data_IF_239781074102
#
_entry.id   IF_239781074102
#
_cell.length_a   1.000
_cell.length_b   1.000
_cell.length_c   1.000
_cell.angle_alpha   90.00
_cell.angle_beta   90.00
_cell.angle_gamma   90.00
#
_symmetry.space_group_name_H-M   'P 1'
#
loop_
_entity.id
_entity.type
_entity.pdbx_description
1 polymer ?
#
# COMPACT_ATOMS: atom_id res chain seq x y z
N UNK A 1 10.48 -46.92 -7.14
CA UNK A 1 9.12 -46.15 -8.09
C UNK A 1 8.24 -45.60 -7.30
N UNK A 2 8.11 -46.16 -6.58
CA UNK A 2 6.86 -46.10 -5.47
C UNK A 2 7.13 -44.45 -4.68
N UNK A 3 8.04 -45.14 -4.11
CA UNK A 3 8.83 -44.26 -2.84
C UNK A 3 8.49 -42.33 -3.56
N UNK A 4 8.99 -42.29 -4.56
CA UNK A 4 8.56 -40.31 -5.15
C UNK A 4 7.83 -39.77 -5.89
N UNK A 5 6.37 -41.52 -5.70
CA UNK A 5 5.46 -40.61 -6.53
C UNK A 5 4.34 -40.07 -4.75
N UNK A 6 4.92 -40.83 -4.00
CA UNK A 6 4.55 -40.46 -2.29
C UNK A 6 4.69 -39.02 -1.83
N UNK A 7 6.45 -38.81 -2.10
CA UNK A 7 6.42 -37.36 -1.25
C UNK A 7 5.91 -36.32 -2.77
N UNK A 8 5.43 -36.36 -3.34
CA UNK A 8 4.98 -35.91 -4.89
C UNK A 8 3.81 -35.30 -4.20
N UNK A 9 3.03 -36.18 -3.69
CA UNK A 9 1.86 -35.89 -3.33
C UNK A 9 1.91 -35.25 -2.02
N UNK A 10 2.40 -34.90 -0.78
CA UNK A 10 2.52 -34.52 0.45
C UNK A 10 3.10 -33.38 0.40
N UNK A 11 4.14 -32.65 -0.85
CA UNK A 11 4.30 -31.25 -1.27
C UNK A 11 3.01 -30.74 -1.81
N UNK A 12 2.38 -31.48 -2.87
CA UNK A 12 1.24 -30.67 -3.35
C UNK A 12 0.34 -30.59 -2.49
N UNK A 13 0.21 -31.54 -0.95
CA UNK A 13 -0.90 -30.91 -0.49
C UNK A 13 -0.64 -29.28 0.67
N UNK A 14 0.47 -28.88 0.54
CA UNK A 14 1.59 -28.29 1.50
C UNK A 14 0.90 -27.19 0.57
N UNK A 15 0.95 -27.20 -0.95
CA UNK A 15 0.67 -25.80 -1.92
C UNK A 15 -1.02 -25.17 -1.47
N UNK A 16 -1.47 -26.15 -1.22
CA UNK A 16 -3.36 -25.56 -1.57
C UNK A 16 -2.92 -24.98 -0.03
N UNK A 17 -2.79 -25.09 1.50
CA UNK A 17 -3.18 -24.21 2.42
C UNK A 17 -2.38 -22.87 1.92
N UNK A 18 -1.45 -22.83 1.48
CA UNK A 18 -0.09 -21.70 1.35
C UNK A 18 -1.00 -20.84 0.51
N UNK A 19 -2.20 -20.96 -0.72
CA UNK A 19 -2.27 -19.66 -1.37
C UNK A 19 -3.80 -19.32 -0.42
N UNK A 20 -4.58 -19.58 0.11
CA UNK A 20 -5.11 -19.07 1.07
C UNK A 20 -4.70 -18.31 2.28
N UNK A 21 -3.32 -19.19 2.63
CA UNK A 21 -2.61 -18.45 3.68
C UNK A 21 -2.07 -17.41 3.45
N UNK A 22 -1.36 -17.43 1.95
CA UNK A 22 -0.45 -16.32 1.42
C UNK A 22 -1.42 -14.86 1.14
N UNK A 23 -2.72 -15.09 0.90
CA UNK A 23 -3.53 -13.65 0.40
C UNK A 23 -4.06 -13.33 2.15
N UNK A 24 -4.10 -14.32 3.18
CA UNK A 24 -4.25 -13.76 4.62
C UNK A 24 -3.37 -13.47 5.07
N UNK A 25 -2.03 -13.70 4.93
CA UNK A 25 -0.55 -13.37 5.37
C UNK A 25 -0.40 -12.19 5.19
N UNK A 26 -0.41 -11.42 4.08
CA UNK A 26 -0.28 -10.12 3.19
C UNK A 26 -1.40 -9.36 4.39
N UNK A 27 -2.67 -9.47 3.95
CA UNK A 27 -3.76 -9.08 5.03
C UNK A 27 -3.44 -8.80 6.45
N UNK A 28 -2.78 -10.32 6.96
CA UNK A 28 -2.46 -9.89 8.89
C UNK A 28 -1.54 -8.98 9.18
N UNK A 29 0.09 -9.09 8.33
CA UNK A 29 0.43 -8.30 8.26
C UNK A 29 0.51 -6.94 8.51
N UNK A 30 -0.28 -6.40 7.43
CA UNK A 30 -1.21 -5.13 7.26
C UNK A 30 -1.65 -4.90 8.37
N UNK A 31 -2.82 -5.47 9.04
CA UNK A 31 -3.36 -5.80 10.05
C UNK A 31 -3.12 -5.21 11.63
N UNK A 32 -1.59 -6.35 11.33
CA UNK A 32 -0.83 -6.04 12.56
C UNK A 32 -0.24 -4.39 12.54
N UNK A 33 0.68 -3.69 11.89
CA UNK A 33 0.88 -2.44 11.65
C UNK A 33 0.03 -1.71 11.63
N UNK A 34 -1.76 -1.90 10.86
CA UNK A 34 -2.47 -1.26 11.17
C UNK A 34 -2.95 -1.11 12.75
N UNK A 35 -2.55 -1.94 13.61
CA UNK A 35 -2.87 -1.99 14.80
C UNK A 35 -2.07 -1.06 15.86
N UNK A 36 -0.23 -1.28 15.42
CA UNK A 36 0.49 -0.07 15.52
C UNK A 36 -0.34 1.25 15.64
N UNK A 37 -0.49 1.97 14.44
CA UNK A 37 -0.78 2.70 14.05
C UNK A 37 -2.20 3.62 14.23
N UNK A 38 -3.05 2.24 14.73
CA UNK A 38 -4.59 2.84 16.04
C UNK A 38 -5.53 2.85 14.76
N UNK A 39 -5.20 2.31 13.44
CA UNK A 39 -6.09 2.14 12.09
C UNK A 39 -6.74 0.84 12.05
N UNK A 40 -6.63 -0.18 12.83
CA UNK A 40 -6.74 -1.80 12.35
C UNK A 40 -8.44 -1.83 12.14
N UNK A 41 -9.24 -2.81 10.83
CA UNK A 41 -10.25 -2.89 10.89
C UNK A 41 -11.04 -3.80 11.74
N UNK A 42 -10.15 -4.41 11.82
CA UNK A 42 -10.53 -5.61 12.71
C UNK A 42 -10.89 -5.97 14.22
N UNK A 43 -11.02 -4.42 14.75
CA UNK A 43 -10.60 -4.06 16.47
C UNK A 43 -11.75 -2.59 16.33
N UNK A 44 -13.41 -3.49 16.71
CA UNK A 44 -13.67 -2.43 17.02
C UNK A 44 -14.22 -1.71 18.57
N UNK A 45 -14.49 0.06 18.08
CA UNK A 45 -14.47 0.78 19.59
C UNK A 45 -13.39 0.80 20.76
N UNK A 46 -12.37 -0.13 20.25
CA UNK A 46 -10.89 0.59 21.22
C UNK A 46 -10.59 1.72 21.17
N UNK A 47 -10.65 1.96 22.58
CA UNK A 47 -9.94 3.01 23.20
C UNK A 47 -8.38 3.03 22.78
N UNK A 48 -8.02 2.46 22.76
CA UNK A 48 -6.08 2.41 22.65
C UNK A 48 -6.00 2.98 21.33
N UNK A 49 -6.81 1.76 20.71
CA UNK A 49 -6.67 2.59 19.13
C UNK A 49 -6.98 3.89 18.44
N UNK A 50 -8.28 4.73 19.43
CA UNK A 50 -8.54 6.00 19.57
C UNK A 50 -7.36 7.30 19.76
N UNK A 51 -6.64 6.50 21.12
CA UNK A 51 -5.78 6.88 21.84
C UNK A 51 -4.40 7.11 20.24
N UNK A 52 -4.35 5.96 19.74
CA UNK A 52 -2.87 5.83 19.08
C UNK A 52 -3.27 6.62 17.32
N UNK A 53 -4.47 6.48 16.79
CA UNK A 53 -4.82 7.15 16.17
C UNK A 53 -4.87 8.99 15.71
N UNK A 54 -5.27 9.45 17.25
CA UNK A 54 -5.18 10.87 17.64
C UNK A 54 -3.89 10.89 17.83
N UNK A 55 -3.03 10.45 18.68
CA UNK A 55 -1.63 10.42 18.51
C UNK A 55 -0.83 10.17 17.51
N UNK A 56 -0.59 9.64 16.35
CA UNK A 56 -0.37 9.62 14.98
C UNK A 56 -0.95 10.77 14.02
N UNK A 57 -1.75 10.84 14.19
CA UNK A 57 -2.49 12.58 13.33
C UNK A 57 -1.74 13.36 14.10
N UNK A 58 -1.75 13.49 14.77
CA UNK A 58 -1.76 14.91 15.58
C UNK A 58 -0.37 15.01 15.76
N UNK A 59 0.43 13.88 16.05
CA UNK A 59 2.58 14.11 15.37
C UNK A 59 2.40 15.02 14.26
N UNK A 60 1.61 14.08 13.63
CA UNK A 60 2.02 14.47 11.65
C UNK A 60 1.37 16.03 11.61
N UNK A 61 0.44 16.63 12.11
CA UNK A 61 -0.27 17.95 12.08
C UNK A 61 1.04 18.85 12.70
N UNK A 62 1.63 18.80 13.95
CA UNK A 62 2.90 19.12 14.51
C UNK A 62 3.89 19.04 13.32
N UNK A 63 4.37 18.31 12.29
CA UNK A 63 4.96 18.48 11.77
C UNK A 63 5.14 19.08 10.69
N UNK A 64 3.82 19.71 10.02
CA UNK A 64 3.21 20.35 9.21
C UNK A 64 3.56 21.67 9.77
N UNK A 65 2.80 21.63 10.58
CA UNK A 65 2.95 23.29 11.47
C UNK A 65 4.38 23.59 11.43
N UNK A 66 5.24 23.15 12.06
CA UNK A 66 6.17 23.05 12.12
C UNK A 66 7.31 23.15 10.84
N UNK A 67 6.53 22.55 9.68
CA UNK A 67 7.46 23.32 8.14
C UNK A 67 6.75 24.76 7.90
N UNK A 68 5.22 24.43 8.11
CA UNK A 68 4.95 25.98 8.22
C UNK A 68 5.63 27.52 8.51
N UNK A 69 6.07 26.77 9.95
CA UNK A 69 6.56 27.88 10.94
C UNK A 69 7.93 28.54 10.31
N UNK A 70 8.35 27.39 9.49
CA UNK A 70 10.03 27.56 8.86
C UNK A 70 9.26 28.68 7.79
N UNK A 71 8.55 28.53 7.25
CA UNK A 71 8.21 29.06 5.84
C UNK A 71 8.21 30.97 6.24
N UNK A 72 7.42 30.91 7.81
CA UNK A 72 6.99 32.38 7.85
C UNK A 72 7.91 32.98 8.98
N UNK A 73 8.35 32.36 9.67
CA UNK A 73 9.53 32.61 10.42
C UNK A 73 11.15 32.46 9.99
N UNK A 74 11.30 32.33 9.21
CA UNK A 74 12.88 32.32 8.31
C UNK A 74 13.22 33.79 8.18
N UNK A 75 14.13 33.67 9.02
CA UNK A 75 14.62 35.95 9.18
C UNK A 75 15.62 35.38 7.61
N UNK A 76 16.20 34.39 7.70
CA UNK A 76 17.13 34.48 6.10
C UNK A 76 16.14 34.32 4.59
N UNK A 77 16.62 34.54 3.94
CA UNK A 77 16.10 34.61 2.39
C UNK A 77 16.24 33.06 2.36
N UNK A 78 14.84 32.45 2.36
CA UNK A 78 14.83 31.36 1.82
C UNK A 78 15.34 31.12 0.50
N UNK A 79 15.78 30.06 0.05
CA UNK A 79 16.06 29.58 -1.58
C UNK A 79 15.03 29.24 -1.53
N UNK A 80 14.68 28.96 -2.99
CA UNK A 80 13.39 27.83 -3.41
C UNK A 80 13.67 26.47 -3.78
N UNK A 81 14.79 25.90 -3.23
CA UNK A 81 15.17 24.95 -3.23
C UNK A 81 14.55 24.41 -1.44
N UNK A 82 14.72 25.39 0.11
CA UNK A 82 14.17 25.03 0.56
C UNK A 82 12.57 25.14 0.62
N UNK A 83 12.13 25.99 -0.13
CA UNK A 83 10.70 26.08 0.10
C UNK A 83 10.27 24.67 -0.74
N UNK A 84 10.75 24.20 -1.70
CA UNK A 84 10.60 23.33 -2.03
C UNK A 84 10.44 21.79 -1.08
N UNK A 85 11.76 21.73 -0.27
CA UNK A 85 11.74 20.79 0.60
C UNK A 85 10.66 20.85 1.45
N UNK A 86 10.29 22.17 2.19
CA UNK A 86 8.65 22.72 2.67
C UNK A 86 7.51 21.68 2.35
N UNK A 87 7.41 22.14 1.33
CA UNK A 87 6.26 22.16 0.49
C UNK A 87 6.12 19.91 0.38
N UNK A 88 7.46 19.64 -0.18
CA UNK A 88 7.64 18.08 0.03
C UNK A 88 7.17 17.63 1.51
N UNK A 89 7.34 17.95 2.27
CA UNK A 89 7.24 17.53 3.18
C UNK A 89 6.07 18.01 4.02
N UNK A 90 5.18 18.77 3.57
CA UNK A 90 3.84 19.34 4.05
C UNK A 90 2.75 18.38 3.48
N UNK A 91 3.33 18.36 1.91
CA UNK A 91 2.30 17.44 0.89
C UNK A 91 2.72 15.69 1.63
N UNK A 92 3.62 15.14 1.99
CA UNK A 92 4.24 13.66 2.19
C UNK A 92 2.88 13.86 3.53
N UNK A 93 3.17 14.15 4.44
CA UNK A 93 2.09 14.15 6.13
C UNK A 93 0.69 14.36 5.56
N UNK A 94 0.20 15.45 4.73
CA UNK A 94 -1.07 15.35 4.27
C UNK A 94 -1.56 14.44 3.78
N UNK A 95 -0.50 13.74 2.52
CA UNK A 95 -1.41 11.91 2.32
C UNK A 95 -1.33 11.22 3.30
N UNK A 96 -0.66 11.34 4.54
CA UNK A 96 -0.31 9.82 5.44
C UNK A 96 -1.81 10.63 6.01
N UNK A 97 -2.02 11.58 6.82
CA UNK A 97 -3.43 12.30 7.39
C UNK A 97 -4.34 11.63 6.73
N UNK A 98 -4.26 12.13 4.91
CA UNK A 98 -5.51 11.41 4.37
C UNK A 98 -5.56 9.93 4.42
N UNK A 99 -4.49 9.12 4.22
CA UNK A 99 -4.68 8.01 4.50
C UNK A 99 -5.64 7.33 6.22
N UNK A 100 -4.68 7.86 6.74
CA UNK A 100 -5.16 7.10 8.79
C UNK A 100 -6.37 7.85 8.56
N UNK A 101 -7.12 8.87 8.29
CA UNK A 101 -8.48 9.58 8.51
C UNK A 101 -9.20 8.66 7.24
N UNK A 102 -8.81 8.48 5.93
CA UNK A 102 -9.70 7.12 5.18
C UNK A 102 -9.93 5.90 6.02
N UNK A 103 -8.71 5.36 6.52
CA UNK A 103 -9.14 4.00 7.31
C UNK A 103 -9.91 4.01 8.87
N UNK A 104 -9.64 4.93 8.82
CA UNK A 104 -10.61 5.44 10.43
C UNK A 104 -11.48 5.68 10.27
N UNK A 105 -12.42 6.83 9.29
CA UNK A 105 -13.43 6.73 9.02
C UNK A 105 -13.93 5.73 8.19
N UNK A 106 -13.54 4.60 7.15
CA UNK A 106 -14.28 3.82 6.50
C UNK A 106 -13.75 2.14 7.08
N UNK A 107 -13.21 2.53 8.52
CA UNK A 107 -13.53 1.27 9.10
C UNK A 107 -13.60 -0.15 8.88
N UNK A 108 -15.13 0.42 9.27
CA UNK A 108 -16.26 -0.66 8.94
C UNK A 108 -16.95 -1.18 7.66
N UNK A 109 -16.20 -0.43 6.80
CA UNK A 109 -16.07 -1.05 5.40
C UNK A 109 -15.46 -1.66 5.24
N UNK A 110 -14.09 -1.08 5.39
CA UNK A 110 -12.74 -1.85 5.33
C UNK A 110 -13.30 -3.33 5.43
N UNK A 111 -13.56 -3.33 6.96
CA UNK A 111 -13.92 -4.61 7.59
C UNK A 111 -14.60 -5.78 7.19
N UNK A 112 -15.96 -5.22 6.75
CA UNK A 112 -17.14 -5.78 5.86
C UNK A 112 -16.32 -6.36 4.56
N UNK A 113 -15.58 -5.66 3.75
CA UNK A 113 -14.96 -6.39 2.73
C UNK A 113 -13.50 -7.09 3.02
N UNK A 114 -13.18 -7.45 3.88
CA UNK A 114 -12.03 -8.53 4.74
C UNK A 114 -12.94 -9.86 4.75
N UNK A 115 -14.36 -9.43 5.87
CA UNK A 115 -15.11 -10.28 5.89
C UNK A 115 -15.56 -10.69 4.58
N UNK A 116 -15.97 -10.61 3.71
CA UNK A 116 -16.59 -10.98 2.86
C UNK A 116 -15.69 -11.67 1.82
N UNK A 117 -14.27 -11.26 1.90
CA UNK A 117 -12.77 -11.91 0.68
C UNK A 117 -12.36 -12.99 1.84
N UNK A 118 -12.86 -13.44 3.07
CA UNK A 118 -12.59 -14.67 3.56
C UNK A 118 -13.73 -15.61 3.49
N UNK A 119 -15.20 -15.49 3.55
CA UNK A 119 -16.10 -16.45 3.68
C UNK A 119 -16.77 -16.55 2.41
N UNK A 120 -16.60 -15.75 1.62
CA UNK A 120 -17.69 -15.42 0.14
C UNK A 120 -16.21 -15.57 -0.83
N UNK A 121 -15.15 -15.37 -0.86
CA UNK A 121 -14.47 -15.30 -2.22
C UNK A 121 -14.54 -16.78 -2.44
N UNK A 122 -14.11 -17.71 -3.68
CA UNK A 122 -14.12 -18.66 -4.18
C UNK A 122 -12.53 -18.92 -4.64
N UNK A 123 -12.12 -20.11 -3.62
CA UNK A 123 -11.13 -20.92 -3.48
C UNK A 123 -9.89 -20.84 -4.96
N UNK A 124 -9.16 -20.25 -4.88
CA UNK A 124 -7.81 -20.32 -6.42
C UNK A 124 -7.99 -21.57 -6.68
N UNK A 125 -8.21 -22.94 -4.94
CA UNK A 125 -7.69 -24.33 -5.68
C UNK A 125 -8.49 -24.83 -6.29
N UNK A 126 -10.16 -24.53 -6.14
CA UNK A 126 -11.46 -24.82 -6.72
C UNK A 126 -11.40 -25.05 -8.29
N UNK A 127 -10.66 -23.87 -9.01
CA UNK A 127 -10.09 -24.07 -10.12
C UNK A 127 -9.82 -25.33 -10.92
N UNK A 128 -10.71 -25.54 -11.65
CA UNK A 128 -10.76 -27.24 -12.38
C UNK A 128 -9.11 -26.94 -13.63
N UNK A 129 -9.12 -25.57 -14.42
CA UNK A 129 -7.97 -25.76 -15.22
C UNK A 129 -6.39 -25.19 -14.72
N UNK A 130 -6.05 -26.21 -14.65
CA UNK A 130 -4.18 -25.86 -13.65
C UNK A 130 -3.99 -25.09 -14.22
N UNK A 131 -3.33 -24.25 -15.63
CA UNK A 131 -2.74 -23.54 -16.02
C UNK A 131 -3.50 -21.83 -15.48
N UNK A 132 -4.75 -22.32 -15.70
CA UNK A 132 -5.26 -20.78 -15.09
C UNK A 132 -4.75 -20.30 -13.27
N UNK A 133 -5.12 -21.94 -12.76
CA UNK A 133 -4.56 -22.18 -11.40
C UNK A 133 -2.98 -21.24 -11.01
N UNK A 134 -2.53 -22.14 -12.07
CA UNK A 134 -0.80 -21.56 -11.40
C UNK A 134 -0.65 -19.84 -12.03
N UNK A 135 -1.43 -19.54 -13.50
CA UNK A 135 -1.37 -18.11 -13.41
C UNK A 135 -1.74 -17.34 -11.82
N UNK A 136 -3.00 -17.52 -11.71
CA UNK A 136 -3.70 -17.04 -10.12
C UNK A 136 -2.57 -16.86 -9.17
N UNK A 137 -1.96 -18.09 -8.67
CA UNK A 137 -1.04 -18.19 -7.82
C UNK A 137 0.56 -17.41 -7.82
N UNK A 138 0.95 -17.34 -9.44
CA UNK A 138 1.99 -16.42 -9.76
C UNK A 138 1.48 -14.91 -9.22
N UNK A 139 0.17 -14.24 -9.80
CA UNK A 139 0.27 -13.56 -9.45
C UNK A 139 -0.05 -12.55 -7.93
N UNK A 140 -0.47 -13.85 -7.02
CA UNK A 140 -0.46 -13.57 -5.55
C UNK A 140 1.26 -13.58 -5.31
N UNK A 141 1.98 -14.23 -5.71
CA UNK A 141 3.25 -14.77 -5.28
C UNK A 141 3.81 -13.46 -5.47
N UNK A 142 3.74 -12.71 -7.04
CA UNK A 142 4.22 -11.62 -7.22
C UNK A 142 4.03 -10.41 -6.08
N UNK A 143 2.97 -10.88 -5.95
CA UNK A 143 2.43 -9.34 -5.04
C UNK A 143 2.94 -9.49 -3.80
N UNK A 144 3.01 -10.78 -2.99
CA UNK A 144 4.06 -10.88 -2.31
C UNK A 144 5.96 -10.52 -1.66
N UNK A 145 5.68 -11.03 -2.94
CA UNK A 145 7.31 -10.52 -3.78
C UNK A 145 7.45 -9.02 -3.71
N UNK A 146 6.77 -8.50 -4.02
CA UNK A 146 6.39 -7.24 -3.83
C UNK A 146 6.57 -6.37 -2.57
N UNK A 147 5.31 -6.72 -1.90
CA UNK A 147 5.39 -5.97 0.00
C UNK A 147 6.89 -6.63 0.31
N UNK A 148 7.84 -7.69 0.34
CA UNK A 148 8.53 -8.36 1.20
C UNK A 148 9.70 -6.94 0.45
N UNK A 149 9.36 -6.90 -1.32
CA UNK A 149 10.64 -5.79 -1.51
C UNK A 149 10.82 -4.42 -0.96
N UNK A 150 9.26 -4.18 -1.00
CA UNK A 150 9.31 -2.73 -0.59
C UNK A 150 9.63 -2.46 0.78
N UNK A 151 9.57 -3.32 1.88
CA UNK A 151 9.78 -3.52 3.20
C UNK A 151 10.99 -3.36 3.27
N UNK A 152 11.73 -4.22 2.33
CA UNK A 152 13.35 -4.67 2.45
C UNK A 152 13.81 -3.04 1.61
N UNK A 153 13.26 -2.45 1.01
CA UNK A 153 13.85 -1.09 0.27
C UNK A 153 13.41 0.22 1.41
N UNK A 154 12.67 -0.03 2.29
CA UNK A 154 12.30 0.80 3.33
C UNK A 154 13.33 0.45 4.80
N UNK A 155 13.36 -0.66 4.90
CA UNK A 155 14.69 -0.39 6.37
C UNK A 155 15.82 -0.97 5.81
N UNK A 156 16.39 -1.04 3.88
CA UNK A 156 17.67 -0.35 3.77
C UNK A 156 18.20 1.37 3.75
N UNK A 157 16.86 1.78 3.09
CA UNK A 157 16.73 3.54 3.45
C UNK A 157 16.59 4.19 4.90
N UNK A 158 15.57 3.56 5.93
CA UNK A 158 15.94 3.52 7.05
C UNK A 158 17.26 3.63 7.62
N UNK A 159 18.08 2.78 7.70
CA UNK A 159 19.62 2.38 7.96
C UNK A 159 20.95 3.31 7.19
N UNK A 160 20.50 3.64 6.07
CA UNK A 160 21.07 4.27 5.12
C UNK A 160 21.07 5.99 6.18
N UNK A 161 20.08 6.61 6.30
CA UNK A 161 19.40 7.79 6.83
C UNK A 161 19.72 7.77 8.62
N UNK A 162 19.98 6.83 9.36
CA UNK A 162 20.52 6.66 10.57
C UNK A 162 21.59 6.74 10.96
N UNK A 163 22.78 7.09 9.59
CA UNK A 163 24.20 7.88 10.04
C UNK A 163 24.29 8.99 9.97
N UNK A 164 23.03 9.93 9.31
CA UNK A 164 23.55 11.03 9.15
C UNK A 164 22.82 11.61 10.04
N UNK A 165 23.97 12.93 11.02
CA UNK A 165 23.17 13.62 12.10
C UNK A 165 22.49 14.87 11.81
N UNK A 166 21.53 14.79 10.22
CA UNK A 166 20.41 15.65 10.26
C UNK A 166 19.30 15.37 10.08
N UNK A 167 18.42 16.44 10.17
CA UNK A 167 17.23 16.55 10.47
C UNK A 167 16.77 15.49 9.20
N UNK A 168 15.48 14.81 9.18
CA UNK A 168 15.07 14.15 8.14
C UNK A 168 14.23 14.64 7.19
N UNK A 169 13.56 15.92 7.91
CA UNK A 169 13.00 17.20 7.82
C UNK A 169 13.36 18.57 7.61
N UNK A 170 13.36 19.26 6.69
CA UNK A 170 13.65 20.87 6.56
C UNK A 170 12.06 21.23 7.43
N UNK A 171 12.44 21.69 9.07
CA UNK A 171 11.27 21.97 9.72
C UNK A 171 11.81 23.20 10.78
N UNK A 172 10.83 23.88 11.14
CA UNK A 172 11.54 24.68 12.09
C UNK A 172 11.83 24.03 13.84
N UNK A 173 13.33 24.61 13.97
CA UNK A 173 13.13 24.49 15.73
C UNK A 173 12.54 25.73 16.65
N UNK A 174 12.15 25.28 17.03
CA UNK A 174 11.55 26.35 18.55
C UNK A 174 13.14 26.51 19.34
N UNK A 175 13.53 27.68 19.73
CA UNK A 175 14.78 27.83 20.52
C UNK A 175 14.71 27.21 21.93
N UNK A 176 13.76 26.86 22.50
CA UNK A 176 13.33 25.93 23.67
C UNK A 176 13.68 24.49 23.57
N UNK A 177 13.51 24.00 22.26
CA UNK A 177 13.41 22.16 22.15
C UNK A 177 15.02 22.01 21.67
N UNK A 178 15.60 20.94 22.70
CA UNK A 178 17.15 20.49 22.42
C UNK A 178 17.01 19.80 20.74
N UNK A 179 17.75 19.82 20.19
CA UNK A 179 18.09 19.35 18.93
C UNK A 179 17.95 17.74 18.67
N UNK A 180 18.61 17.05 19.79
CA UNK A 180 18.13 15.31 19.95
C UNK A 180 16.65 14.70 20.03
N UNK A 181 15.97 15.38 20.81
CA UNK A 181 14.77 15.35 20.65
C UNK A 181 13.95 16.02 19.75
N UNK A 182 14.43 16.28 19.17
CA UNK A 182 13.13 17.33 17.87
C UNK A 182 13.91 16.09 16.57
N UNK A 183 14.56 15.40 15.85
CA UNK A 183 15.49 14.57 15.34
C UNK A 183 14.83 13.55 15.63
N UNK A 184 14.77 13.15 16.81
CA UNK A 184 14.35 11.52 17.42
C UNK A 184 12.62 11.41 17.38
N UNK A 185 12.13 12.24 17.07
CA UNK A 185 10.27 12.84 17.44
C UNK A 185 10.34 12.59 15.42
N UNK A 186 11.24 13.19 14.73
CA UNK A 186 10.91 13.14 13.35
C UNK A 186 10.84 12.53 12.79
N UNK A 187 12.01 11.31 13.23
CA UNK A 187 12.74 10.00 12.35
C UNK A 187 11.38 9.20 13.03
N UNK A 188 10.90 9.40 14.18
CA UNK A 188 9.60 7.90 14.50
C UNK A 188 8.29 8.57 13.51
N UNK A 189 8.56 9.79 13.74
CA UNK A 189 7.17 10.14 12.71
C UNK A 189 7.17 9.87 11.52
N UNK A 190 8.70 9.65 10.79
CA UNK A 190 8.62 9.28 9.61
C UNK A 190 8.63 8.06 8.82
N UNK A 191 9.43 7.59 10.21
CA UNK A 191 9.29 6.02 10.06
C UNK A 191 7.83 5.34 10.00
N UNK A 192 6.79 6.45 10.97
CA UNK A 192 5.19 6.09 11.14
C UNK A 192 4.81 6.30 9.54
N UNK A 193 4.92 7.33 9.03
CA UNK A 193 4.54 7.60 7.55
C UNK A 193 4.99 6.66 6.53
N UNK A 194 6.09 6.22 6.38
CA UNK A 194 6.54 5.07 5.38
C UNK A 194 5.43 3.84 5.50
N UNK A 195 5.30 3.36 7.06
CA UNK A 195 4.82 2.18 7.32
C UNK A 195 3.34 2.42 6.90
N UNK A 196 2.96 3.35 7.48
CA UNK A 196 1.17 3.71 7.32
C UNK A 196 1.15 3.81 5.97
N UNK A 197 1.76 4.31 4.77
CA UNK A 197 1.30 4.05 3.29
C UNK A 197 1.65 2.97 2.54
N UNK A 198 2.60 2.38 2.75
CA UNK A 198 3.57 1.22 2.58
C UNK A 198 1.73 -0.04 2.99
N UNK A 199 1.67 0.39 4.40
CA UNK A 199 0.60 -0.76 4.62
C UNK A 199 -0.70 -0.45 3.74
N UNK A 200 -1.19 0.31 3.72
CA UNK A 200 -2.92 1.08 3.28
C UNK A 200 -2.14 0.82 1.71
N UNK A 201 -1.89 1.49 1.30
CA UNK A 201 -1.46 0.95 -0.49
C UNK A 201 -1.26 -0.90 -0.83
N UNK A 202 -0.47 -1.62 0.09
CA UNK A 202 -0.27 -2.83 -0.48
C UNK A 202 -1.93 -3.42 0.11
N UNK A 203 -2.48 -3.48 1.13
CA UNK A 203 -3.69 -3.73 1.83
C UNK A 203 -4.86 -3.40 0.55
N UNK A 204 -5.16 -2.19 0.16
CA UNK A 204 -6.19 -1.80 -0.96
C UNK A 204 -5.52 -2.68 -2.75
N UNK A 205 -4.56 -2.55 -2.62
CA UNK A 205 -3.93 -3.66 -4.05
C UNK A 205 -3.89 -5.15 -4.31
N UNK A 206 -4.01 -5.47 -2.74
CA UNK A 206 -4.19 -6.96 -2.59
C UNK A 206 -6.11 -7.25 -2.33
N UNK A 207 -6.67 -6.60 -2.35
CA UNK A 207 -7.93 -6.51 -2.25
C UNK A 207 -8.77 -6.35 -3.54
N UNK A 208 -7.76 -5.68 -4.39
CA UNK A 208 -8.26 -5.16 -5.79
C UNK A 208 -7.70 -6.28 -6.37
N UNK A 209 -6.69 -6.91 -6.33
CA UNK A 209 -5.65 -8.19 -7.30
C UNK A 209 -6.81 -9.19 -6.92
N UNK A 210 -7.32 -9.65 -5.58
CA UNK A 210 -7.93 -10.48 -5.37
C UNK A 210 -9.03 -10.41 -5.69
N UNK A 211 -10.24 -9.23 -6.14
CA UNK A 211 -11.35 -8.98 -6.86
C UNK A 211 -11.00 -9.21 -8.20
N UNK A 212 -9.67 -8.95 -9.29
CA UNK A 212 -9.75 -9.09 -10.42
C UNK A 212 -9.25 -10.89 -10.54
N UNK A 213 -8.86 -11.34 -9.90
CA UNK A 213 -8.71 -12.98 -9.64
C UNK A 213 -10.06 -14.08 -9.52
N UNK A 214 -11.01 -13.22 -8.56
CA UNK A 214 -12.51 -13.86 -8.65
C UNK A 214 -13.26 -13.12 -9.67
N UNK A 215 -13.04 -12.49 -10.27
CA UNK A 215 -13.59 -11.67 -11.88
C UNK A 215 -13.39 -12.53 -13.13
N UNK A 216 -12.10 -12.89 -12.99
CA UNK A 216 -11.15 -13.96 -13.87
C UNK A 216 -11.64 -15.16 -13.86
N UNK A 217 -11.59 -16.23 -12.74
CA UNK A 217 -12.29 -17.07 -12.49
C UNK A 217 -13.67 -17.15 -12.65
N UNK A 218 -14.55 -16.28 -12.43
CA UNK A 218 -15.64 -16.64 -13.57
C UNK A 218 -16.09 -16.47 -14.39
N UNK A 219 -15.20 -15.81 -15.34
CA UNK A 219 -15.31 -15.05 -17.05
C UNK A 219 -14.98 -17.06 -17.24
N UNK A 220 -13.58 -17.74 -16.65
CA UNK A 220 -12.81 -19.07 -17.03
C UNK A 220 -14.76 -19.77 -16.57
N UNK A 221 -14.81 -19.69 -15.67
CA UNK A 221 -16.33 -20.62 -15.40
C UNK A 221 -17.53 -20.88 -16.66
N UNK A 222 -17.57 -19.26 -17.18
CA UNK A 222 -18.97 -18.99 -18.28
C UNK A 222 -18.48 -19.57 -18.94
N UNK A 223 -17.14 -19.21 -19.30
CA UNK A 223 -16.87 -19.98 -21.03
C UNK A 223 -16.64 -21.47 -20.92
N UNK A 224 -16.21 -22.11 -19.81
CA UNK A 224 -16.33 -23.57 -19.65
C UNK A 224 -17.99 -23.61 -19.82
N UNK A 225 -18.91 -23.39 -19.00
CA UNK A 225 -19.86 -23.34 -19.07
C UNK A 225 -20.76 -24.31 -20.52
N UNK A 226 -20.60 -22.88 -21.15
CA UNK A 226 -20.89 -22.80 -22.98
C UNK A 226 -19.77 -23.58 -24.01
N UNK A 227 -18.77 -23.85 -23.51
CA UNK A 227 -17.94 -24.38 -24.65
C UNK A 227 -18.43 -26.64 -23.80
N UNK A 228 -18.32 -26.90 -22.54
CA UNK A 228 -18.63 -27.99 -22.41
C UNK A 228 -20.39 -28.48 -22.66
N UNK A 229 -21.36 -27.62 -23.18
CA UNK A 229 -22.60 -28.03 -23.25
C UNK A 229 -22.72 -28.31 -24.58
N UNK A 230 -21.71 -28.26 -25.18
CA UNK A 230 -21.94 -28.79 -27.04
C UNK A 230 -21.27 -30.00 -26.70
N UNK A 231 -21.10 -30.72 -25.82
CA UNK A 231 -20.71 -32.15 -25.80
C UNK A 231 -20.58 -32.95 -24.78
N UNK A 232 -21.87 -32.19 -23.75
CA UNK A 232 -22.62 -33.31 -22.76
C UNK A 232 -23.55 -33.04 -23.16
N UNK A 233 -24.61 -34.14 -22.50
CA UNK A 233 -26.30 -34.25 -22.32
C UNK A 233 -26.13 -33.83 -21.15
N UNK A 234 -25.92 -32.37 -20.96
CA UNK A 234 -26.15 -31.54 -19.19
C UNK A 234 -27.88 -31.95 -19.23
N UNK A 235 -28.38 -32.34 -17.92
CA UNK A 235 -30.03 -32.42 -17.81
C UNK A 235 -30.46 -30.63 -17.69
N UNK A 236 -30.79 -30.22 -18.27
CA UNK A 236 -31.57 -28.64 -18.32
C UNK A 236 -31.41 -27.94 -17.03
N UNK A 237 -31.75 -28.61 -15.95
CA UNK A 237 -31.80 -28.40 -14.43
C UNK A 237 -30.46 -28.36 -13.70
N UNK A 238 -29.52 -29.31 -14.52
CA UNK A 238 -28.33 -28.68 -14.04
C UNK A 238 -27.16 -27.87 -14.19
N UNK A 239 -27.74 -27.59 -15.43
CA UNK A 239 -27.56 -26.38 -16.51
C UNK A 239 -27.76 -24.96 -15.84
N UNK A 240 -28.75 -25.13 -15.31
CA UNK A 240 -29.68 -23.71 -14.88
C UNK A 240 -28.60 -23.25 -13.58
N UNK A 241 -28.81 -24.18 -12.57
CA UNK A 241 -28.30 -24.46 -11.12
C UNK A 241 -27.33 -24.18 -11.09
N UNK A 242 -26.41 -24.45 -12.12
CA UNK A 242 -24.48 -23.90 -12.56
C UNK A 242 -24.69 -22.38 -12.78
N UNK A 243 -25.68 -21.77 -14.07
CA UNK A 243 -25.02 -20.82 -14.27
C UNK A 243 -26.49 -19.50 -13.44
N UNK A 244 -26.83 -20.21 -12.69
CA UNK A 244 -27.97 -19.24 -11.55
C UNK A 244 -26.78 -19.02 -10.50
N UNK A 245 -25.70 -20.07 -9.77
CA UNK A 245 -24.29 -19.78 -9.43
C UNK A 245 -23.75 -18.77 -9.72
N UNK A 246 -23.40 -19.16 -10.96
CA UNK A 246 -22.22 -17.54 -11.32
C UNK A 246 -23.00 -16.30 -11.71
N UNK A 247 -24.10 -16.38 -12.09
CA UNK A 247 -24.74 -15.09 -12.09
C UNK A 247 -24.97 -14.66 -10.44
N UNK A 248 -25.15 -15.18 -9.50
CA UNK A 248 -24.99 -14.83 -8.23
C UNK A 248 -23.66 -14.09 -7.90
N UNK A 249 -22.61 -14.85 -8.01
CA UNK A 249 -21.53 -14.76 -7.55
C UNK A 249 -21.17 -13.35 -8.62
N UNK A 250 -21.40 -13.08 -9.91
CA UNK A 250 -20.98 -11.86 -10.21
C UNK A 250 -22.05 -11.02 -10.03
N UNK A 251 -22.88 -10.72 -9.26
CA UNK A 251 -23.58 -9.66 -9.18
C UNK A 251 -23.29 -9.34 -7.60
N UNK A 252 -22.21 -10.47 -6.77
CA UNK A 252 -21.82 -9.99 -5.93
C UNK A 252 -20.53 -9.22 -5.82
N UNK A 253 -19.85 -9.94 -6.99
CA UNK A 253 -18.59 -9.01 -7.07
C UNK A 253 -18.74 -7.72 -7.83
N UNK A 254 -19.34 -7.62 -8.37
CA UNK A 254 -19.98 -5.98 -8.78
C UNK A 254 -20.75 -5.21 -7.95
N UNK A 255 -21.33 -6.03 -6.89
CA UNK A 255 -21.34 -5.27 -5.42
C UNK A 255 -20.18 -4.77 -4.68
N UNK A 256 -19.33 -5.95 -4.64
CA UNK A 256 -18.02 -5.55 -4.11
C UNK A 256 -16.70 -4.40 -4.26
N UNK A 257 -16.99 -4.75 -5.96
CA UNK A 257 -16.34 -3.56 -6.67
C UNK A 257 -16.96 -2.34 -6.86
N UNK A 258 -18.20 -1.88 -6.13
CA UNK A 258 -18.54 -1.31 -6.15
C UNK A 258 -18.43 -0.13 -4.72
N UNK A 259 -18.27 -1.24 -3.78
CA UNK A 259 -18.02 -1.27 -2.11
C UNK A 259 -16.11 -0.87 -2.20
N UNK A 260 -15.65 -1.24 -2.94
CA UNK A 260 -14.01 -0.88 -3.41
C UNK A 260 -14.22 0.54 -3.50
N UNK A 261 -14.56 0.99 -4.67
CA UNK A 261 -14.91 2.59 -5.39
C UNK A 261 -15.68 3.22 -4.38
N UNK A 262 -16.67 3.01 -3.74
CA UNK A 262 -16.94 3.85 -2.41
C UNK A 262 -15.89 4.14 -1.45
N UNK A 263 -15.54 2.92 -1.20
CA UNK A 263 -14.47 3.45 0.05
C UNK A 263 -13.41 4.09 -0.38
N UNK A 264 -12.48 3.73 -1.66
CA UNK A 264 -10.82 4.15 -1.94
C UNK A 264 -11.21 4.71 -2.87
N UNK A 265 -12.02 5.41 -3.69
CA UNK A 265 -11.96 6.60 -4.77
C UNK A 265 -11.20 7.90 -4.45
N UNK A 266 -12.23 8.16 -3.14
CA UNK A 266 -11.53 10.04 -2.87
C UNK A 266 -10.08 9.65 -2.01
N UNK A 267 -9.67 8.72 -1.65
CA UNK A 267 -8.29 8.61 -1.26
C UNK A 267 -7.00 8.32 -2.00
N UNK A 268 -7.68 7.60 -3.34
CA UNK A 268 -6.83 7.01 -4.64
C UNK A 268 -7.03 8.77 -5.35
N UNK A 269 -7.82 9.70 -5.65
CA UNK A 269 -7.52 10.79 -6.25
C UNK A 269 -6.63 11.76 -5.02
N UNK A 270 -6.84 11.73 -4.27
CA UNK A 270 -5.40 12.27 -2.90
C UNK A 270 -4.20 11.87 -3.62
N UNK A 271 -4.12 10.45 -3.47
CA UNK A 271 -2.78 9.78 -4.09
C UNK A 271 -2.65 10.08 -5.09
N UNK A 272 -3.29 10.57 -6.09
CA UNK A 272 -2.59 10.92 -7.35
C UNK A 272 -2.17 12.52 -7.05
N UNK A 273 -3.06 12.83 -6.67
CA UNK A 273 -2.41 14.63 -6.66
C UNK A 273 -1.18 14.48 -6.09
N UNK A 274 -0.98 13.90 -4.73
CA UNK A 274 0.06 13.61 -3.72
C UNK A 274 1.20 13.30 -4.66
N UNK A 275 1.27 12.08 -5.46
CA UNK A 275 2.29 11.65 -5.72
C UNK A 275 2.60 12.42 -7.19
N UNK A 276 2.38 13.36 -8.33
CA UNK A 276 2.14 14.39 -9.57
C UNK A 276 2.88 15.50 -8.41
N UNK A 277 2.41 15.95 -7.14
CA UNK A 277 2.59 17.24 -6.76
C UNK A 277 4.60 16.89 -6.49
N UNK A 278 4.47 15.72 -5.75
CA UNK A 278 6.05 15.35 -5.61
C UNK A 278 7.11 15.10 -6.55
N UNK A 279 6.17 14.27 -7.56
CA UNK A 279 7.15 14.11 -8.65
C UNK A 279 7.40 15.71 -9.11
N UNK A 280 6.65 16.34 -9.59
CA UNK A 280 7.26 17.73 -10.32
C UNK A 280 8.63 18.65 -9.21
N UNK A 281 8.18 18.07 -7.92
CA UNK A 281 9.34 18.85 -6.85
C UNK A 281 11.03 17.81 -7.45
N UNK A 282 10.53 16.85 -7.39
CA UNK A 282 11.86 16.13 -7.42
C UNK A 282 12.34 16.12 -8.36
N UNK A 283 11.39 16.16 -9.78
CA UNK A 283 12.08 16.79 -11.15
C UNK A 283 12.83 18.54 -10.93
N UNK A 284 12.57 19.04 -10.71
CA UNK A 284 12.98 20.39 -10.39
C UNK A 284 14.50 20.33 -9.29
N UNK A 285 14.19 19.41 -8.18
CA UNK A 285 15.80 19.48 -7.81
C UNK A 285 16.72 18.56 -8.00
N UNK A 286 16.05 17.68 -9.04
CA UNK A 286 16.99 16.56 -10.30
C UNK A 286 17.73 18.11 -11.36
N UNK A 287 16.87 18.72 -11.61
CA UNK A 287 17.11 20.24 -12.63
C UNK A 287 18.42 20.70 -11.90
N UNK A 288 18.14 21.47 -10.65
CA UNK A 288 19.31 21.91 -10.20
C UNK A 288 20.33 21.43 -9.81
N UNK A 289 20.53 19.87 -9.25
CA UNK A 289 21.29 18.98 -9.11
C UNK A 289 21.96 19.13 -10.22
N UNK A 290 21.49 18.36 -11.42
CA UNK A 290 22.25 18.73 -12.82
C UNK A 290 22.86 20.19 -13.75
N UNK A 291 22.47 21.05 -12.99
CA UNK A 291 22.67 22.45 -13.66
C UNK A 291 24.16 22.53 -12.56
N UNK A 292 24.14 22.30 -11.21
CA UNK A 292 25.42 22.28 -10.28
C UNK A 292 26.59 21.50 -10.92
N UNK A 293 26.47 20.39 -11.56
CA UNK A 293 27.60 19.92 -11.96
C UNK A 293 27.83 19.84 -13.50
N UNK A 294 27.19 20.86 -14.48
CA UNK A 294 27.94 21.30 -15.31
C UNK A 294 28.87 22.25 -15.08
N UNK A 295 28.90 22.90 -13.51
CA UNK A 295 29.79 24.00 -13.57
C UNK A 295 31.08 23.66 -12.92
N UNK A 296 31.62 22.86 -13.57
CA UNK A 296 33.18 22.51 -12.51
C UNK A 296 34.10 22.60 -13.89
N UNK A 297 34.72 23.65 -14.29
CA UNK A 297 36.17 24.02 -14.74
C UNK A 297 36.64 24.78 -15.57
N UNK A 298 35.74 26.23 -15.19
CA UNK A 298 35.89 26.99 -16.38
C UNK A 298 36.61 28.47 -15.63
N UNK A 299 37.11 28.40 -13.84
CA UNK A 299 37.39 29.03 -13.47
C UNK A 299 38.21 28.84 -12.68
N UNK A 300 39.84 28.13 -13.11
CA UNK A 300 41.06 27.63 -12.72
C UNK A 300 41.86 27.90 -13.34
N UNK A 301 41.65 28.49 -14.38
CA UNK A 301 42.72 28.62 -15.84
C UNK A 301 43.27 30.01 -15.98
N UNK A 302 42.68 31.03 -14.38
CA UNK A 302 42.81 32.46 -14.87
C UNK A 302 43.38 33.28 -13.61
N UNK A 303 44.30 32.83 -13.27
CA UNK A 303 45.35 33.23 -12.09
C UNK A 303 46.79 32.37 -12.27
N UNK A 304 47.63 32.37 -13.14
CA UNK A 304 48.86 32.06 -13.34
C UNK A 304 49.26 32.98 -14.22
N UNK A 305 49.57 34.32 -14.69
CA UNK A 305 50.10 35.05 -15.16
C UNK A 305 51.03 36.50 -13.87
#
# INVERSE_FOLDING_TARGET
>A
MLSSIVKVQDYRENIYILCSIMAHYNIRQCLKFLTIVGCNPGIQNSRLQLVLYVFSTSGSAIIILLAILLFFCSEDALTIEDIANIFSTIIAFVYVISKLTMMYTKKREVQDMLIKVDKSFWKIDDTVNPMERQTYLKITKETRQMFHLLVFLFMFWLFSTFGIYSTPMESYRPPWIPLTPLIAFENVFCVLLVITIITIDVLIMTIVILTTIQFKMVSAEVTKLFTDTSEMRYTQNTFNQKLKKLIDHHNFLLHFASLINQTFTVSMVVYVGNIVSLLCIYMYHLSIIMKKSETPSTLQTGMNI
#
